data_IF_433281794523
#
_entry.id   IF_433281794523
#
_cell.length_a   1.000
_cell.length_b   1.000
_cell.length_c   1.000
_cell.angle_alpha   90.00
_cell.angle_beta   90.00
_cell.angle_gamma   90.00
#
_symmetry.space_group_name_H-M   'P 1'
#
loop_
_entity.id
_entity.type
_entity.pdbx_description
1 polymer ?
#
# COMPACT_ATOMS: atom_id res chain seq x y z
N UNK A 1 -31.78 53.31 -16.87
CA UNK A 1 -32.20 53.32 -15.69
C UNK A 1 -31.00 52.22 -14.76
N UNK A 2 -30.70 53.30 -13.70
CA UNK A 2 -30.08 52.59 -12.34
C UNK A 2 -30.54 51.81 -11.77
N UNK A 3 -29.64 50.43 -11.46
CA UNK A 3 -29.86 49.57 -10.39
C UNK A 3 -28.67 49.00 -9.98
N UNK A 4 -28.31 49.30 -8.78
CA UNK A 4 -27.19 48.56 -8.21
C UNK A 4 -27.89 47.92 -7.23
N UNK A 5 -27.46 46.61 -7.73
CA UNK A 5 -27.52 45.28 -6.25
C UNK A 5 -26.63 44.79 -5.98
N UNK A 6 -25.53 44.94 -4.92
CA UNK A 6 -25.10 44.90 -3.47
C UNK A 6 -24.59 43.15 -3.32
N UNK A 7 -23.30 43.40 -3.75
CA UNK A 7 -22.66 42.11 -3.23
C UNK A 7 -22.83 41.60 -1.28
N UNK A 8 -23.93 40.84 -1.78
CA UNK A 8 -24.04 39.73 -0.13
C UNK A 8 -22.82 38.51 0.15
N UNK A 9 -22.30 38.81 1.04
CA UNK A 9 -21.53 37.64 1.40
C UNK A 9 -22.19 37.16 2.14
N UNK A 10 -22.68 35.54 1.41
CA UNK A 10 -23.03 34.00 2.11
C UNK A 10 -22.19 33.64 2.90
N UNK A 11 -22.09 33.66 4.20
CA UNK A 11 -21.63 32.95 5.21
C UNK A 11 -22.47 31.67 5.36
N UNK A 12 -21.77 30.41 4.88
CA UNK A 12 -22.74 28.83 4.99
C UNK A 12 -21.68 27.93 5.71
N UNK A 13 -21.52 27.79 7.04
CA UNK A 13 -20.89 27.45 7.72
C UNK A 13 -21.66 26.11 8.16
N UNK A 14 -23.08 26.51 8.22
CA UNK A 14 -24.25 25.56 9.02
C UNK A 14 -24.70 24.40 8.02
N UNK A 15 -24.42 24.36 6.88
CA UNK A 15 -24.79 23.38 6.19
C UNK A 15 -24.09 21.75 6.21
N UNK A 16 -22.79 21.48 7.03
CA UNK A 16 -22.14 20.55 7.45
C UNK A 16 -22.52 19.56 8.62
N UNK A 17 -22.99 20.42 9.37
CA UNK A 17 -23.21 19.83 10.95
C UNK A 17 -24.52 18.39 10.97
N UNK A 18 -25.66 18.46 9.57
CA UNK A 18 -26.55 17.57 9.40
C UNK A 18 -25.88 16.51 9.11
N UNK A 19 -24.81 16.31 8.27
CA UNK A 19 -23.92 14.52 8.18
C UNK A 19 -23.45 14.13 9.14
N UNK A 20 -23.35 14.91 10.35
CA UNK A 20 -22.54 14.04 11.33
C UNK A 20 -23.69 12.90 11.43
N UNK A 21 -23.67 11.34 11.13
CA UNK A 21 -24.44 9.88 11.05
C UNK A 21 -23.17 9.92 12.65
N UNK A 22 -23.89 9.79 13.69
CA UNK A 22 -23.42 8.96 14.98
C UNK A 22 -22.57 8.15 14.67
N UNK A 23 -21.37 7.76 14.64
CA UNK A 23 -20.71 6.61 14.50
C UNK A 23 -21.54 5.28 14.66
N UNK A 24 -21.47 4.48 14.17
CA UNK A 24 -22.65 3.07 13.78
C UNK A 24 -22.25 2.35 15.41
N UNK A 25 -23.79 1.25 15.45
CA UNK A 25 -23.46 1.08 16.86
C UNK A 25 -22.30 0.18 17.11
N UNK A 26 -21.73 -0.49 15.85
CA UNK A 26 -20.29 -1.68 15.77
C UNK A 26 -19.24 -0.42 15.98
N UNK A 27 -18.83 1.04 15.88
CA UNK A 27 -18.03 1.57 16.55
C UNK A 27 -18.18 2.26 18.03
N UNK A 28 -19.13 2.45 18.29
CA UNK A 28 -19.50 2.79 19.94
C UNK A 28 -19.38 1.24 20.80
N UNK A 29 -19.55 0.23 19.98
CA UNK A 29 -19.33 -1.34 20.80
C UNK A 29 -18.09 -1.33 20.73
N UNK A 30 -16.98 -0.97 18.95
CA UNK A 30 -15.59 -0.84 18.91
C UNK A 30 -14.69 0.15 20.37
N UNK A 31 -15.52 1.43 20.45
CA UNK A 31 -14.68 2.27 21.46
C UNK A 31 -15.19 1.92 23.00
N UNK A 32 -15.73 1.23 22.88
CA UNK A 32 -16.64 0.58 24.35
C UNK A 32 -15.56 -0.45 24.47
N UNK A 33 -14.90 -1.06 23.93
CA UNK A 33 -14.07 -2.43 23.58
C UNK A 33 -12.78 -2.25 23.73
N UNK A 34 -12.07 -0.67 22.97
CA UNK A 34 -10.62 -0.02 22.85
C UNK A 34 -10.71 0.51 24.49
N UNK A 35 -11.40 0.66 25.70
CA UNK A 35 -11.66 1.27 26.50
C UNK A 35 -11.11 -0.11 27.55
N UNK A 36 -10.33 -0.82 26.91
CA UNK A 36 -10.15 -2.19 28.03
C UNK A 36 -8.77 -1.09 29.09
N UNK A 37 -9.46 -0.37 29.57
CA UNK A 37 -8.86 0.66 30.90
C UNK A 37 -7.55 -0.41 31.50
N UNK A 38 -5.94 -0.02 31.61
CA UNK A 38 -5.67 -0.43 32.52
C UNK A 38 -5.35 -0.82 33.80
N UNK A 39 -5.06 -1.83 34.54
CA UNK A 39 -5.86 -2.20 35.59
C UNK A 39 -4.91 -0.91 36.59
N UNK A 40 -5.55 -0.36 37.98
CA UNK A 40 -4.58 0.24 38.44
C UNK A 40 -3.87 -0.41 39.08
N UNK A 41 -2.38 -0.21 39.39
CA UNK A 41 -1.12 -0.76 39.71
C UNK A 41 -1.00 0.24 40.91
N UNK A 42 -0.34 -0.41 42.08
CA UNK A 42 -0.12 0.50 42.85
C UNK A 42 0.67 1.56 42.73
N UNK A 43 0.64 2.45 43.92
CA UNK A 43 1.36 3.42 44.75
C UNK A 43 3.24 3.69 44.02
N UNK A 44 3.39 4.62 43.65
CA UNK A 44 4.37 5.18 44.32
C UNK A 44 4.50 6.58 43.52
N UNK A 45 3.75 7.69 44.45
CA UNK A 45 3.67 9.28 43.65
C UNK A 45 4.17 9.82 42.71
N UNK A 46 5.63 9.74 42.78
CA UNK A 46 6.33 10.45 41.61
C UNK A 46 6.74 9.69 40.39
N UNK A 47 6.74 8.66 40.38
CA UNK A 47 6.39 8.18 39.02
C UNK A 47 5.49 7.93 38.66
N UNK A 48 3.86 8.07 38.77
CA UNK A 48 3.01 8.30 38.39
C UNK A 48 2.92 9.25 37.68
N UNK A 49 3.47 10.70 38.06
CA UNK A 49 3.13 11.96 37.68
C UNK A 49 4.08 11.72 35.89
N UNK A 50 5.39 11.12 35.77
CA UNK A 50 6.23 11.36 34.36
C UNK A 50 5.60 10.17 33.45
N UNK A 51 4.88 8.80 34.07
CA UNK A 51 4.42 8.06 33.40
C UNK A 51 2.97 8.66 32.63
N UNK A 52 2.10 9.15 33.45
CA UNK A 52 0.98 9.91 32.77
C UNK A 52 1.35 10.82 32.22
N UNK A 53 2.27 12.03 32.44
CA UNK A 53 2.61 12.74 30.87
C UNK A 53 3.09 11.66 29.46
N UNK A 54 4.25 10.91 29.87
CA UNK A 54 4.70 10.12 28.64
C UNK A 54 3.42 9.64 28.59
N UNK A 55 2.66 8.64 28.56
CA UNK A 55 1.66 8.66 27.89
C UNK A 55 0.62 9.52 27.35
N UNK A 56 0.09 10.59 27.73
CA UNK A 56 -0.15 11.90 27.17
C UNK A 56 0.45 12.57 26.20
N UNK A 57 1.44 12.39 26.25
CA UNK A 57 2.67 13.15 25.01
C UNK A 57 2.39 11.65 24.16
N UNK A 58 2.52 10.34 24.32
CA UNK A 58 2.75 9.61 23.17
C UNK A 58 1.47 10.14 22.14
N UNK A 59 0.03 9.99 23.02
CA UNK A 59 -1.10 9.88 22.60
C UNK A 59 -1.35 10.69 21.67
N UNK A 60 -0.95 12.16 21.99
CA UNK A 60 -0.98 13.53 21.59
C UNK A 60 0.45 13.45 19.64
N UNK A 61 1.19 12.73 19.88
CA UNK A 61 2.25 12.38 19.01
C UNK A 61 1.44 11.80 18.21
N UNK A 62 0.96 10.35 18.39
CA UNK A 62 -0.56 9.21 17.63
C UNK A 62 -0.82 9.91 16.96
N UNK A 63 -2.11 11.05 17.62
CA UNK A 63 -3.04 11.91 17.12
C UNK A 63 -2.49 12.49 16.12
N UNK A 64 -1.34 13.32 16.37
CA UNK A 64 -0.92 14.34 14.86
C UNK A 64 0.03 13.25 13.81
N UNK A 65 -0.09 12.03 14.13
CA UNK A 65 0.81 11.44 12.66
C UNK A 65 -0.38 10.29 12.38
N UNK A 66 -1.89 10.70 12.69
CA UNK A 66 -2.53 9.74 12.23
C UNK A 66 -2.67 8.01 13.02
N UNK A 67 -1.64 7.56 14.04
CA UNK A 67 -1.44 6.31 14.33
C UNK A 67 -2.86 5.99 15.32
N UNK A 68 -2.74 4.42 15.44
CA UNK A 68 -3.56 3.92 16.04
C UNK A 68 -3.26 3.80 17.46
N UNK A 69 -4.19 3.79 18.80
CA UNK A 69 -3.34 3.64 20.25
C UNK A 69 -3.59 2.28 20.29
N UNK A 70 -2.48 1.46 19.75
CA UNK A 70 -2.62 -0.18 20.34
C UNK A 70 -1.29 -0.88 20.88
N UNK A 71 -0.46 0.07 21.43
CA UNK A 71 1.28 -0.04 22.05
C UNK A 71 1.20 -0.19 23.55
N UNK A 72 1.62 -0.97 23.94
CA UNK A 72 1.82 -1.37 25.67
C UNK A 72 1.59 -0.06 26.15
N UNK A 73 1.23 0.26 27.48
CA UNK A 73 0.89 1.68 27.82
C UNK A 73 2.12 1.81 28.92
N UNK A 74 3.42 0.70 28.90
CA UNK A 74 4.44 0.76 30.09
C UNK A 74 5.40 1.41 30.14
N UNK A 75 6.04 1.81 30.68
CA UNK A 75 7.25 3.21 30.91
C UNK A 75 7.94 3.15 29.74
N UNK A 76 8.73 1.76 29.79
CA UNK A 76 10.05 1.07 28.67
C UNK A 76 9.51 1.30 27.31
N UNK A 77 8.42 0.23 27.79
CA UNK A 77 7.93 0.22 26.41
C UNK A 77 7.51 1.95 25.32
N UNK A 78 7.00 2.42 26.20
CA UNK A 78 6.44 3.72 25.64
C UNK A 78 7.73 4.39 25.23
N UNK A 79 8.69 4.69 26.12
CA UNK A 79 10.05 5.03 25.75
C UNK A 79 11.02 4.63 24.15
N UNK A 80 10.75 3.46 24.18
CA UNK A 80 11.43 2.42 23.05
C UNK A 80 10.50 2.75 22.27
N UNK A 81 9.24 2.75 22.25
CA UNK A 81 8.62 3.44 21.01
C UNK A 81 8.82 4.93 20.59
N UNK A 82 8.46 5.64 21.38
CA UNK A 82 8.96 7.00 21.03
C UNK A 82 10.36 6.83 20.63
N UNK A 83 11.43 6.75 20.97
CA UNK A 83 12.75 6.31 20.75
C UNK A 83 12.42 6.23 18.62
N UNK A 84 11.85 4.93 18.83
CA UNK A 84 11.66 4.04 17.24
C UNK A 84 10.59 5.35 16.10
N UNK A 85 10.04 6.01 17.13
CA UNK A 85 9.01 6.67 16.58
C UNK A 85 9.95 8.30 15.96
N UNK A 86 10.94 8.94 16.44
CA UNK A 86 11.77 9.57 15.95
C UNK A 86 12.05 9.81 14.83
N UNK A 87 11.80 11.11 13.63
CA UNK A 87 12.39 11.29 12.46
C UNK A 87 13.45 10.88 11.38
N UNK A 88 14.57 10.67 12.61
CA UNK A 88 15.83 9.63 12.53
C UNK A 88 15.83 8.34 11.78
N UNK A 89 15.31 7.57 13.01
CA UNK A 89 14.82 6.49 12.85
C UNK A 89 13.86 5.91 11.60
N UNK A 90 12.88 6.77 11.83
CA UNK A 90 11.86 6.18 10.41
C UNK A 90 12.44 6.91 9.15
N UNK A 91 13.40 7.90 8.93
CA UNK A 91 14.40 7.87 7.59
C UNK A 91 15.26 7.15 7.53
N UNK A 92 16.26 6.68 8.40
CA UNK A 92 17.09 5.65 8.15
C UNK A 92 16.58 4.16 7.50
N UNK A 93 15.23 3.74 8.36
CA UNK A 93 14.64 2.82 7.67
C UNK A 93 14.35 2.96 6.28
N UNK A 94 13.85 3.95 5.72
CA UNK A 94 13.33 4.84 4.34
C UNK A 94 14.73 4.88 3.71
N UNK A 95 15.73 4.74 4.14
CA UNK A 95 17.07 5.11 3.27
C UNK A 95 17.39 3.72 3.21
N UNK A 96 17.63 2.64 4.34
CA UNK A 96 17.90 1.32 4.51
C UNK A 96 16.99 0.14 2.80
N UNK A 97 15.60 0.60 2.68
CA UNK A 97 15.05 0.40 2.38
C UNK A 97 15.08 0.47 0.55
N UNK A 98 15.42 2.21 0.29
CA UNK A 98 15.91 2.49 -1.34
C UNK A 98 16.74 1.79 -1.69
N UNK A 99 18.50 1.63 -0.78
CA UNK A 99 19.68 0.90 -0.39
C UNK A 99 19.18 -0.50 -1.29
N UNK A 100 18.17 -0.84 -0.25
CA UNK A 100 17.78 -2.73 -0.87
C UNK A 100 17.21 -2.63 -1.85
N UNK A 101 16.34 -1.97 -2.60
CA UNK A 101 15.43 -1.60 -3.80
C UNK A 101 17.06 -1.35 -4.62
N UNK A 102 17.55 -0.52 -4.68
CA UNK A 102 18.76 0.17 -5.61
C UNK A 102 20.05 -1.17 -5.59
N UNK A 103 20.12 -1.85 -4.94
CA UNK A 103 21.07 -3.38 -5.16
C UNK A 103 20.80 -4.06 -6.26
N UNK A 104 19.38 -4.22 -7.00
CA UNK A 104 19.26 -4.62 -8.24
C UNK A 104 19.89 -4.11 -9.31
N UNK A 105 20.03 -2.98 -9.93
CA UNK A 105 21.25 -2.44 -10.42
C UNK A 105 22.52 -3.09 -10.53
N UNK A 106 23.17 -3.22 -9.41
CA UNK A 106 24.69 -3.40 -9.11
C UNK A 106 24.49 -5.42 -9.62
N UNK A 107 23.91 -6.17 -9.10
CA UNK A 107 23.05 -7.11 -8.77
C UNK A 107 23.65 -7.88 -10.68
N UNK A 108 23.87 -9.02 -10.63
CA UNK A 108 23.60 -9.70 -11.76
C UNK A 108 21.97 -10.07 -12.22
N UNK A 109 22.15 -9.54 -13.64
CA UNK A 109 22.94 -9.14 -14.50
C UNK A 109 22.79 -7.46 -14.57
N UNK A 110 23.65 -6.81 -14.26
CA UNK A 110 24.40 -5.69 -13.69
C UNK A 110 23.66 -4.24 -14.88
N UNK A 111 23.21 -3.32 -14.64
CA UNK A 111 22.73 -2.67 -15.23
C UNK A 111 23.75 -1.24 -15.74
N UNK A 112 25.34 -1.32 -15.18
CA UNK A 112 26.23 -0.93 -15.89
C UNK A 112 26.89 -1.24 -17.50
N UNK A 113 26.18 -0.62 -18.14
CA UNK A 113 26.62 -0.93 -19.48
C UNK A 113 26.29 0.81 -20.50
N UNK A 114 27.36 0.99 -21.47
CA UNK A 114 27.52 2.62 -21.87
C UNK A 114 26.27 1.95 -22.60
N UNK A 115 25.46 1.03 -23.38
CA UNK A 115 24.36 0.83 -24.52
C UNK A 115 23.86 -0.67 -23.83
N UNK A 116 22.26 -0.40 -23.76
CA UNK A 116 21.57 -1.67 -23.75
C UNK A 116 21.28 -2.26 -24.97
N UNK A 117 21.83 -1.98 -26.15
CA UNK A 117 21.73 -2.53 -27.45
C UNK A 117 22.11 -3.83 -27.18
N UNK A 118 21.25 -4.85 -27.83
CA UNK A 118 22.04 -6.17 -27.81
C UNK A 118 22.75 -6.48 -29.19
N UNK A 119 23.05 -5.85 -30.18
CA UNK A 119 23.84 -5.85 -31.04
C UNK A 119 25.76 -5.31 -30.82
N UNK A 120 25.50 -4.26 -29.59
CA UNK A 120 26.68 -3.82 -29.32
C UNK A 120 26.59 -4.18 -28.14
N UNK A 121 27.77 -5.58 -27.49
CA UNK A 121 27.88 -5.77 -25.68
C UNK A 121 28.44 -5.71 -25.13
N UNK A 122 28.83 -4.56 -25.02
CA UNK A 122 30.31 -4.52 -24.58
C UNK A 122 30.04 -4.95 -22.63
N UNK A 123 30.91 -5.69 -22.57
CA UNK A 123 31.52 -6.19 -21.12
C UNK A 123 30.93 -5.31 -19.81
N UNK A 124 29.65 -5.87 -19.40
CA UNK A 124 29.44 -5.38 -18.61
C UNK A 124 29.95 -5.03 -17.05
N UNK A 125 29.78 -3.76 -16.66
CA UNK A 125 31.04 -3.70 -14.77
C UNK A 125 30.14 -5.21 -14.49
N UNK A 126 31.00 -5.45 -13.80
CA UNK A 126 30.80 -6.48 -12.47
C UNK A 126 31.43 -6.53 -11.26
N UNK A 127 30.55 -5.58 -10.15
CA UNK A 127 31.22 -5.80 -9.49
C UNK A 127 31.20 -6.83 -8.55
N UNK A 128 31.69 -6.81 -7.27
CA UNK A 128 32.61 -8.04 -6.21
C UNK A 128 30.90 -8.27 -5.34
N UNK A 129 30.33 -9.54 -5.74
CA UNK A 129 29.59 -10.41 -4.80
C UNK A 129 29.56 -10.36 -3.47
N UNK A 130 30.48 -10.59 -3.18
CA UNK A 130 30.57 -10.27 -1.94
C UNK A 130 30.39 -8.87 -1.09
N UNK A 131 30.65 -7.41 -1.64
CA UNK A 131 30.39 -6.40 -0.89
C UNK A 131 28.81 -6.15 -1.07
N UNK A 132 27.88 -6.47 -2.39
CA UNK A 132 26.71 -6.72 -2.47
C UNK A 132 26.11 -7.46 -1.16
N UNK A 133 26.76 -8.77 -1.42
CA UNK A 133 26.30 -9.19 -0.21
C UNK A 133 26.25 -9.22 1.61
N UNK A 134 27.04 -8.67 1.82
CA UNK A 134 27.40 -7.70 2.85
C UNK A 134 26.52 -6.81 3.09
N UNK A 135 26.45 -5.41 2.27
CA UNK A 135 25.14 -4.45 2.06
C UNK A 135 24.18 -5.17 2.27
N UNK A 136 23.36 -5.95 1.59
CA UNK A 136 22.45 -6.83 1.49
C UNK A 136 22.17 -7.27 3.05
N UNK A 137 23.03 -8.16 3.31
CA UNK A 137 22.90 -8.68 4.96
C UNK A 137 22.62 -7.53 6.01
N UNK A 138 23.51 -6.54 5.69
CA UNK A 138 23.39 -5.54 6.68
C UNK A 138 21.51 -4.94 6.68
N UNK A 139 20.90 -4.98 5.50
CA UNK A 139 20.17 -3.80 5.65
C UNK A 139 18.94 -5.01 6.06
N UNK A 140 19.19 -6.59 5.89
CA UNK A 140 18.39 -7.27 5.64
C UNK A 140 18.27 -7.78 7.69
N UNK A 141 19.23 -7.81 7.91
CA UNK A 141 19.48 -7.60 10.07
C UNK A 141 18.77 -6.35 10.33
N UNK A 142 19.15 -5.28 9.79
CA UNK A 142 17.92 -4.29 9.98
C UNK A 142 16.82 -4.58 10.38
N UNK A 143 16.41 -4.76 9.00
CA UNK A 143 14.47 -4.91 8.67
C UNK A 143 14.57 -6.04 10.30
N UNK A 144 14.97 -7.22 10.08
CA UNK A 144 14.94 -7.88 10.96
C UNK A 144 14.57 -7.45 12.43
N UNK A 145 15.75 -6.38 12.96
CA UNK A 145 15.45 -5.65 14.49
C UNK A 145 14.57 -4.50 13.94
N UNK A 146 14.38 -4.31 13.17
CA UNK A 146 13.14 -3.18 12.99
C UNK A 146 12.14 -3.83 13.12
N UNK A 147 11.59 -5.33 12.60
CA UNK A 147 10.29 -5.65 13.04
C UNK A 147 10.16 -6.76 14.51
N UNK A 148 11.21 -6.97 15.13
CA UNK A 148 11.37 -6.98 16.59
C UNK A 148 11.22 -6.20 17.27
N UNK A 149 11.91 -5.43 16.83
CA UNK A 149 11.06 -4.09 17.94
C UNK A 149 10.20 -3.44 18.26
N UNK A 150 9.24 -3.70 16.96
CA UNK A 150 7.79 -3.35 16.72
C UNK A 150 7.21 -4.14 17.64
N UNK A 151 7.06 -5.69 16.93
CA UNK A 151 6.38 -6.49 17.92
C UNK A 151 6.30 -6.16 19.89
N UNK A 152 7.48 -5.88 19.68
CA UNK A 152 8.20 -5.65 21.74
C UNK A 152 7.10 -4.52 21.83
N UNK A 153 6.92 -3.49 20.89
CA UNK A 153 6.27 -2.39 21.41
C UNK A 153 5.01 -2.67 21.17
N UNK A 154 3.95 -3.54 20.24
CA UNK A 154 2.87 -3.81 20.03
C UNK A 154 2.30 -4.41 20.68
N UNK A 155 3.00 -5.86 20.93
CA UNK A 155 2.70 -7.12 21.77
C UNK A 155 2.32 -7.98 20.68
N UNK A 156 2.63 -9.21 21.19
CA UNK A 156 2.47 -10.79 19.72
C UNK A 156 1.02 -10.70 19.70
N UNK A 157 0.02 -10.58 20.83
CA UNK A 157 -1.37 -11.14 20.22
C UNK A 157 -2.21 -9.76 18.74
N UNK A 158 -1.70 -8.27 19.26
CA UNK A 158 -1.58 -7.31 18.41
C UNK A 158 -1.17 -7.59 17.15
N UNK A 159 -0.51 -7.86 16.90
CA UNK A 159 0.33 -8.37 15.70
C UNK A 159 0.31 -9.48 15.20
N UNK A 160 -0.14 -10.70 15.98
CA UNK A 160 -0.77 -11.59 14.87
C UNK A 160 -2.18 -11.23 14.08
N UNK A 161 -3.12 -10.20 14.38
CA UNK A 161 -3.91 -9.84 13.69
C UNK A 161 -3.78 -8.85 12.54
N UNK A 162 -2.52 -8.33 12.39
CA UNK A 162 -2.37 -7.98 11.26
C UNK A 162 -1.62 -8.21 10.03
N UNK A 163 -2.20 -8.69 9.14
CA UNK A 163 -1.46 -9.52 8.05
C UNK A 163 -0.62 -8.93 7.21
N UNK A 164 -0.64 -7.77 6.96
CA UNK A 164 0.76 -7.18 6.10
C UNK A 164 1.80 -7.32 7.22
N UNK A 165 1.86 -7.13 8.78
CA UNK A 165 2.92 -7.39 9.78
C UNK A 165 3.58 -8.69 9.67
N UNK A 166 2.31 -9.82 9.78
CA UNK A 166 2.80 -10.89 9.41
C UNK A 166 3.75 -11.57 7.88
N UNK A 167 2.93 -11.11 6.71
CA UNK A 167 3.72 -11.36 5.76
C UNK A 167 4.93 -10.51 5.51
N UNK A 168 5.19 -9.01 6.24
CA UNK A 168 6.72 -8.89 6.12
C UNK A 168 7.29 -10.15 7.02
N UNK A 169 6.97 -9.62 8.35
CA UNK A 169 8.02 -11.13 9.03
C UNK A 169 8.48 -12.24 8.28
N UNK A 170 7.46 -12.87 7.74
CA UNK A 170 7.63 -14.12 6.98
C UNK A 170 8.55 -13.94 5.52
N UNK A 171 8.47 -12.48 5.27
CA UNK A 171 9.39 -12.63 3.71
C UNK A 171 10.87 -12.18 4.44
N UNK A 172 10.77 -11.38 5.50
CA UNK A 172 12.05 -10.98 6.16
C UNK A 172 12.83 -12.33 6.84
N UNK A 173 12.25 -13.50 7.46
CA UNK A 173 12.83 -14.24 7.70
C UNK A 173 13.47 -15.11 6.38
N UNK A 174 12.25 -15.40 5.57
CA UNK A 174 12.81 -16.21 4.41
C UNK A 174 13.92 -15.56 3.80
N UNK A 175 14.30 -14.58 3.30
CA UNK A 175 15.26 -13.59 2.98
C UNK A 175 16.77 -13.48 3.79
N UNK A 176 16.41 -13.66 4.74
CA UNK A 176 17.50 -13.81 5.99
C UNK A 176 18.01 -15.93 5.69
N UNK A 177 17.57 -16.45 5.36
CA UNK A 177 17.48 -17.77 5.02
C UNK A 177 18.27 -17.92 3.78
N UNK A 178 17.48 -17.53 2.85
CA UNK A 178 18.15 -17.71 1.44
C UNK A 178 19.38 -16.87 1.64
N UNK A 179 19.51 -15.56 2.28
CA UNK A 179 20.88 -15.21 2.15
C UNK A 179 21.84 -15.90 3.27
N UNK A 180 21.72 -16.94 4.04
CA UNK A 180 22.36 -17.21 4.74
C UNK A 180 22.84 -18.72 4.11
N UNK A 181 22.09 -19.34 3.19
CA UNK A 181 22.15 -20.34 2.06
C UNK A 181 23.06 -19.74 0.67
N UNK A 182 23.34 -18.54 0.55
CA UNK A 182 24.23 -18.31 -0.34
C UNK A 182 25.50 -17.49 0.39
N UNK A 183 25.56 -17.46 1.32
CA UNK A 183 26.81 -17.29 2.35
C UNK A 183 27.41 -18.65 2.21
N UNK A 184 26.64 -19.82 2.62
CA UNK A 184 27.18 -20.75 2.70
C UNK A 184 27.69 -21.67 1.25
N UNK A 185 27.03 -21.15 -0.08
CA UNK A 185 26.88 -21.68 -1.24
C UNK A 185 27.93 -20.81 -2.14
N UNK A 186 28.89 -19.63 -1.74
CA UNK A 186 29.98 -18.94 -1.91
C UNK A 186 30.88 -19.52 -3.15
N UNK A 187 31.19 -20.30 -2.27
CA UNK A 187 32.39 -21.33 -2.96
C UNK A 187 32.51 -21.73 -4.27
N UNK A 188 30.94 -22.41 -4.29
CA UNK A 188 30.29 -23.32 -5.43
C UNK A 188 29.92 -22.54 -6.37
N UNK A 189 30.22 -21.16 -7.00
CA UNK A 189 29.97 -20.05 -7.90
C UNK A 189 28.54 -20.22 -8.67
N UNK A 190 27.08 -20.40 -7.97
CA UNK A 190 26.06 -21.28 -8.13
C UNK A 190 25.76 -19.85 -8.64
N UNK A 191 25.16 -19.52 -9.49
CA UNK A 191 23.92 -18.62 -10.17
C UNK A 191 22.50 -18.95 -10.55
N UNK A 192 22.21 -19.60 -9.80
CA UNK A 192 20.75 -19.73 -9.59
C UNK A 192 19.54 -18.84 -9.96
N UNK A 193 18.46 -19.16 -9.46
CA UNK A 193 17.52 -17.54 -9.57
C UNK A 193 17.27 -17.46 -8.00
N UNK A 194 17.57 -16.22 -7.97
CA UNK A 194 17.43 -15.86 -6.51
C UNK A 194 15.73 -14.86 -6.04
N UNK A 195 15.04 -15.70 -5.63
CA UNK A 195 13.63 -15.59 -5.42
C UNK A 195 13.71 -14.39 -4.38
N UNK A 196 14.18 -14.11 -3.56
CA UNK A 196 14.62 -12.95 -2.95
C UNK A 196 14.31 -11.70 -3.48
N UNK A 197 15.00 -11.44 -4.82
CA UNK A 197 14.69 -10.10 -5.09
C UNK A 197 13.21 -9.89 -5.64
N UNK A 198 12.29 -10.94 -5.62
CA UNK A 198 11.00 -10.18 -6.00
C UNK A 198 10.25 -9.90 -5.01
N UNK A 199 10.71 -10.31 -4.26
CA UNK A 199 10.11 -9.73 -2.55
C UNK A 199 10.09 -8.29 -2.57
N UNK A 200 11.50 -7.72 -2.70
CA UNK A 200 11.97 -6.27 -2.38
C UNK A 200 10.54 -5.48 -2.43
N UNK A 201 10.07 -5.34 -3.08
CA UNK A 201 8.79 -4.46 -3.22
C UNK A 201 8.30 -4.30 -2.30
N UNK A 202 7.75 -5.18 -1.49
CA UNK A 202 6.68 -6.01 -0.14
C UNK A 202 7.16 -5.11 0.71
N UNK A 203 8.95 -5.13 0.68
CA UNK A 203 9.47 -4.13 2.18
C UNK A 203 8.93 -2.59 2.13
N UNK A 204 8.67 -2.15 0.84
CA UNK A 204 8.46 -0.98 0.66
C UNK A 204 6.81 -0.50 0.99
N UNK A 205 6.03 -1.61 0.58
CA UNK A 205 4.22 -1.66 1.05
C UNK A 205 4.48 -1.79 2.33
N UNK A 206 5.08 -2.17 3.21
CA UNK A 206 5.06 -2.38 4.29
C UNK A 206 5.37 -1.08 5.39
N UNK A 207 6.16 -0.50 4.47
CA UNK A 207 6.98 0.81 5.29
C UNK A 207 5.87 2.11 4.93
N UNK A 208 4.69 1.81 4.06
CA UNK A 208 4.03 2.96 3.48
C UNK A 208 2.56 2.44 3.58
N UNK A 209 1.83 3.50 4.61
CA UNK A 209 0.93 2.94 4.73
C UNK A 209 -0.34 3.62 4.09
N UNK A 210 0.14 4.44 3.08
CA UNK A 210 -0.63 4.65 1.66
C UNK A 210 -0.76 3.59 0.80
N UNK A 211 0.59 2.86 0.62
CA UNK A 211 0.72 1.91 -0.46
C UNK A 211 -0.24 0.74 -0.23
N UNK A 212 -0.45 0.23 1.45
CA UNK A 212 -1.15 -0.76 2.01
C UNK A 212 -2.74 -0.25 1.46
N UNK A 213 -3.27 0.76 2.17
CA UNK A 213 -4.75 1.79 1.69
C UNK A 213 -4.70 1.26 0.09
N UNK A 214 -4.03 1.63 -0.66
CA UNK A 214 -3.73 1.79 -2.14
C UNK A 214 -4.45 0.31 -2.71
N UNK A 215 -3.57 -0.59 -2.29
CA UNK A 215 -3.46 -2.14 -2.45
C UNK A 215 -4.77 -2.67 -2.04
N UNK A 216 -5.04 -2.43 -0.23
CA UNK A 216 -6.29 -2.92 0.11
C UNK A 216 -7.64 -2.03 -0.80
N UNK A 217 -7.49 -1.28 -1.10
CA UNK A 217 -8.44 -0.50 -2.15
C UNK A 217 -8.55 -1.23 -3.24
N UNK A 218 -8.05 -1.49 -3.92
CA UNK A 218 -8.21 -2.47 -5.14
C UNK A 218 -8.18 -4.10 -4.79
N UNK A 219 -7.58 -4.47 -3.41
CA UNK A 219 -8.10 -5.88 -3.45
C UNK A 219 -9.77 -5.74 -2.75
N UNK A 220 -10.52 -4.82 -2.30
CA UNK A 220 -11.60 -5.11 -1.67
C UNK A 220 -12.39 -5.41 -2.79
N UNK A 221 -11.83 -4.64 -4.34
CA UNK A 221 -13.36 -4.64 -5.49
C UNK A 221 -12.10 -5.13 -6.77
N UNK A 222 -11.71 -6.14 -6.27
CA UNK A 222 -10.58 -7.27 -7.22
C UNK A 222 -11.48 -8.27 -7.67
N UNK A 223 -12.85 -8.66 -7.27
CA UNK A 223 -13.69 -8.92 -7.71
C UNK A 223 -15.02 -8.61 -8.59
N UNK A 224 -15.06 -7.37 -8.88
CA UNK A 224 -15.59 -6.81 -9.33
C UNK A 224 -14.68 -6.58 -10.17
N UNK A 225 -13.49 -5.84 -10.61
CA UNK A 225 -12.61 -5.53 -11.50
C UNK A 225 -12.06 -6.92 -12.37
N UNK A 226 -12.23 -8.30 -11.77
CA UNK A 226 -11.84 -9.36 -12.28
C UNK A 226 -13.27 -9.57 -13.16
N UNK A 227 -14.71 -9.40 -12.49
CA UNK A 227 -15.29 -9.85 -13.65
C UNK A 227 -15.13 -8.65 -14.60
N UNK A 228 -14.96 -7.13 -14.82
CA UNK A 228 -14.93 -6.33 -16.23
C UNK A 228 -13.80 -7.19 -17.17
N UNK A 229 -12.48 -7.04 -16.16
CA UNK A 229 -11.98 -8.12 -17.52
C UNK A 229 -12.15 -8.89 -18.28
N UNK A 230 -12.84 -10.09 -17.32
CA UNK A 230 -13.58 -11.27 -17.82
C UNK A 230 -14.43 -10.79 -19.19
N UNK A 231 -15.31 -9.90 -18.99
CA UNK A 231 -16.25 -9.32 -20.37
C UNK A 231 -15.59 -8.92 -21.08
N UNK A 232 -14.28 -8.32 -21.05
CA UNK A 232 -12.97 -7.63 -21.85
C UNK A 232 -12.70 -9.02 -22.71
N UNK A 233 -11.75 -9.95 -22.18
CA UNK A 233 -11.81 -10.97 -22.96
C UNK A 233 -12.31 -11.73 -23.58
N UNK A 234 -13.95 -12.12 -22.82
CA UNK A 234 -14.96 -12.59 -23.76
C UNK A 234 -15.40 -11.71 -24.88
N UNK A 235 -15.35 -10.43 -25.15
CA UNK A 235 -15.58 -9.49 -26.26
C UNK A 235 -14.15 -10.13 -27.36
N UNK A 236 -13.26 -10.28 -26.86
CA UNK A 236 -11.82 -10.42 -27.75
C UNK A 236 -11.98 -11.77 -27.96
N UNK A 237 -12.57 -12.77 -27.22
CA UNK A 237 -12.25 -14.06 -27.72
C UNK A 237 -13.16 -14.52 -29.08
N UNK A 238 -14.62 -13.71 -28.41
CA UNK A 238 -15.56 -13.66 -29.40
C UNK A 238 -15.30 -13.20 -31.27
N UNK A 239 -14.70 -12.17 -30.62
CA UNK A 239 -14.37 -11.26 -32.14
C UNK A 239 -13.54 -12.11 -33.09
N UNK A 240 -12.26 -12.67 -31.98
CA UNK A 240 -11.40 -13.44 -32.51
C UNK A 240 -12.08 -14.65 -33.32
N UNK A 241 -12.55 -15.78 -33.12
CA UNK A 241 -13.43 -16.64 -33.67
C UNK A 241 -14.22 -16.03 -34.49
N UNK A 242 -14.80 -14.72 -34.83
CA UNK A 242 -15.47 -14.46 -35.96
C UNK A 242 -14.32 -13.91 -36.94
N UNK A 243 -12.87 -13.46 -36.40
CA UNK A 243 -12.04 -12.64 -37.29
C UNK A 243 -11.73 -14.08 -37.84
N UNK A 244 -11.35 -15.42 -37.32
CA UNK A 244 -11.05 -16.45 -37.96
C UNK A 244 -11.90 -16.99 -39.13
N UNK A 245 -13.21 -17.16 -39.24
CA UNK A 245 -14.54 -17.04 -40.23
C UNK A 245 -14.58 -15.99 -41.38
N UNK A 246 -14.24 -15.05 -40.82
CA UNK A 246 -14.25 -13.65 -41.92
C UNK A 246 -13.05 -13.67 -42.94
N UNK A 247 -11.99 -13.94 -41.98
CA UNK A 247 -10.77 -13.74 -42.80
C UNK A 247 -10.01 -14.95 -42.86
N UNK A 248 -10.61 -16.11 -43.60
CA UNK A 248 -9.94 -17.41 -43.70
C UNK A 248 -8.60 -16.97 -44.50
N UNK A 249 -7.89 -17.98 -44.30
CA UNK A 249 -6.47 -18.20 -44.62
C UNK A 249 -6.35 -17.81 -46.25
N UNK A 250 -5.76 -16.54 -46.27
CA UNK A 250 -6.03 -15.96 -47.76
C UNK A 250 -4.49 -15.26 -47.91
N UNK A 251 -3.92 -16.04 -49.32
CA UNK A 251 -2.52 -15.33 -49.60
C UNK A 251 -2.32 -13.74 -49.64
N UNK A 252 -3.55 -12.94 -49.51
CA UNK A 252 -3.56 -11.40 -49.50
C UNK A 252 -3.24 -11.02 -48.15
N UNK A 253 -3.50 -11.50 -47.17
CA UNK A 253 -2.90 -11.53 -45.99
C UNK A 253 -2.15 -11.66 -45.26
N UNK A 254 -1.11 -11.20 -45.67
CA UNK A 254 0.41 -11.07 -45.53
C UNK A 254 0.84 -10.49 -44.07
N UNK A 255 1.52 -10.31 -43.64
CA UNK A 255 1.91 -9.41 -42.54
C UNK A 255 3.44 -8.96 -43.44
N UNK A 256 4.14 -7.77 -43.29
CA UNK A 256 5.43 -7.49 -43.10
C UNK A 256 6.50 -8.58 -43.12
N UNK A 257 6.55 -9.72 -42.68
CA UNK A 257 7.09 -10.85 -42.33
C UNK A 257 6.32 -12.48 -43.62
N UNK A 258 5.04 -12.56 -43.95
CA UNK A 258 4.41 -13.26 -44.66
C UNK A 258 3.73 -14.53 -43.78
N UNK A 259 3.17 -13.76 -42.11
CA UNK A 259 2.55 -14.89 -41.42
C UNK A 259 1.10 -13.87 -41.79
N UNK A 260 0.04 -14.65 -41.13
CA UNK A 260 -1.35 -14.19 -41.63
C UNK A 260 -1.98 -14.18 -40.48
N UNK A 261 -2.42 -12.78 -40.12
CA UNK A 261 -3.02 -12.23 -38.67
C UNK A 261 -3.75 -13.32 -38.31
N UNK A 262 -5.12 -13.89 -38.71
CA UNK A 262 -5.93 -14.80 -38.14
C UNK A 262 -6.41 -15.91 -38.79
N UNK A 263 -4.87 -16.25 -38.84
CA UNK A 263 -4.77 -18.12 -38.88
C UNK A 263 -5.29 -18.81 -37.76
N UNK A 264 -5.16 -19.20 -36.95
CA UNK A 264 -5.24 -19.44 -35.68
C UNK A 264 -5.81 -18.85 -34.41
N UNK A 265 -6.62 -19.18 -33.74
CA UNK A 265 -7.03 -18.92 -32.41
C UNK A 265 -6.14 -18.49 -31.58
N UNK A 266 -4.91 -18.71 -31.28
CA UNK A 266 -3.75 -17.72 -30.70
C UNK A 266 -3.38 -16.38 -31.11
N UNK A 267 -3.44 -16.66 -32.50
CA UNK A 267 -2.73 -15.51 -33.23
C UNK A 267 -4.21 -14.43 -33.22
N UNK A 268 -5.02 -15.01 -33.59
CA UNK A 268 -6.00 -14.03 -33.83
C UNK A 268 -6.29 -13.06 -32.37
N UNK A 269 -6.31 -13.87 -31.30
CA UNK A 269 -6.81 -13.25 -29.81
C UNK A 269 -5.46 -12.44 -29.36
N UNK A 270 -4.16 -12.73 -29.76
CA UNK A 270 -2.94 -11.66 -29.53
C UNK A 270 -3.38 -10.64 -30.52
N UNK A 271 -3.81 -10.36 -31.89
CA UNK A 271 -3.64 -9.44 -32.98
C UNK A 271 -5.13 -8.62 -31.86
N UNK A 272 -6.16 -9.14 -31.54
CA UNK A 272 -7.11 -7.97 -31.49
C UNK A 272 -6.91 -7.96 -29.72
N UNK A 273 -6.12 -8.60 -28.96
CA UNK A 273 -5.67 -8.08 -27.27
C UNK A 273 -5.06 -6.63 -27.83
N UNK A 274 -3.79 -6.63 -28.99
CA UNK A 274 -3.07 -5.54 -29.16
C UNK A 274 -4.00 -4.37 -29.90
N UNK A 275 -4.99 -4.80 -31.07
CA UNK A 275 -5.87 -3.80 -30.86
C UNK A 275 -6.46 -3.30 -30.30
N UNK A 276 -6.80 -3.78 -28.81
CA UNK A 276 -7.62 -3.48 -27.79
C UNK A 276 -7.03 -2.60 -27.08
N UNK A 277 -5.65 -2.75 -27.29
CA UNK A 277 -4.75 -1.18 -26.61
C UNK A 277 -4.43 -0.09 -28.01
N UNK A 278 -5.04 -0.56 -28.86
CA UNK A 278 -5.08 0.41 -30.63
C UNK A 278 -3.48 0.32 -30.93
N UNK A 279 -2.29 -0.46 -30.29
CA UNK A 279 -1.15 -0.58 -30.77
C UNK A 279 -0.76 -0.95 -32.16
N UNK A 280 -1.56 -1.62 -32.84
CA UNK A 280 -1.57 -1.95 -34.23
C UNK A 280 -2.47 -1.78 -34.96
N UNK A 281 -2.95 -0.46 -34.88
CA UNK A 281 -4.29 0.33 -35.76
C UNK A 281 -3.29 1.24 -36.68
N UNK A 282 -3.63 1.15 -37.59
CA UNK A 282 -4.47 0.42 -38.66
C UNK A 282 -3.63 -0.87 -39.45
N UNK A 283 -2.97 -0.80 -38.88
CA UNK A 283 -2.02 -2.18 -39.76
C UNK A 283 -2.19 -3.36 -39.77
N UNK A 284 -3.31 -4.26 -38.30
CA UNK A 284 -4.08 -5.10 -38.69
C UNK A 284 -5.72 -5.12 -39.35
N UNK A 285 -5.60 -4.13 -39.90
CA UNK A 285 -6.80 -3.76 -40.71
C UNK A 285 -6.71 -3.69 -41.84
N UNK A 286 -5.16 -3.57 -42.42
CA UNK A 286 -5.27 -3.24 -43.84
C UNK A 286 -5.25 -4.01 -44.92
N UNK A 287 -5.15 -5.14 -44.60
CA UNK A 287 -5.22 -6.50 -45.63
C UNK A 287 -6.68 -6.82 -46.12
N UNK A 288 -7.45 -6.93 -44.77
CA UNK A 288 -8.91 -7.26 -45.06
C UNK A 288 -9.25 -5.85 -45.52
N UNK A 289 -8.80 -4.92 -45.58
CA UNK A 289 -9.50 -3.54 -46.19
C UNK A 289 -9.29 -3.55 -47.45
N UNK A 290 -7.67 -3.85 -47.75
CA UNK A 290 -7.59 -3.58 -49.43
C UNK A 290 -8.48 -4.19 -50.15
N UNK A 291 -8.71 -6.00 -49.99
CA UNK A 291 -9.55 -6.87 -50.37
C UNK A 291 -10.71 -6.73 -50.06
N UNK A 292 -11.54 -6.32 -49.30
CA UNK A 292 -13.14 -5.49 -49.33
C UNK A 292 -12.80 -4.24 -48.48
N UNK A 293 -13.46 -3.25 -48.72
CA UNK A 293 -14.00 -1.96 -47.76
C UNK A 293 -14.52 -2.28 -46.97
N UNK A 294 -15.84 -3.04 -47.10
CA UNK A 294 -16.94 -3.22 -46.20
C UNK A 294 -15.95 -4.01 -44.71
N UNK A 295 -14.96 -4.75 -44.86
CA UNK A 295 -14.10 -5.71 -43.63
C UNK A 295 -14.02 -4.52 -42.91
N UNK A 296 -13.74 -2.81 -43.10
CA UNK A 296 -13.45 -2.20 -42.28
C UNK A 296 -14.30 -2.08 -40.98
N UNK A 297 -15.68 -2.24 -41.16
CA UNK A 297 -16.90 -2.26 -40.53
C UNK A 297 -16.70 -3.58 -39.13
N UNK A 298 -15.88 -4.50 -39.20
CA UNK A 298 -15.95 -5.57 -38.19
C UNK A 298 -14.93 -4.93 -37.19
N UNK A 299 -13.75 -4.18 -37.81
CA UNK A 299 -12.82 -3.54 -36.74
C UNK A 299 -13.48 -2.16 -36.64
N UNK A 300 -14.00 -1.55 -36.62
CA UNK A 300 -14.98 -0.79 -36.12
C UNK A 300 -15.76 -1.06 -35.21
N UNK A 301 -16.92 -1.69 -35.17
CA UNK A 301 -17.71 -2.24 -34.04
C UNK A 301 -16.53 -2.91 -33.05
N UNK A 302 -15.70 -3.97 -33.27
CA UNK A 302 -14.67 -4.20 -32.26
C UNK A 302 -14.06 -2.91 -31.64
N UNK A 303 -13.69 -2.17 -31.98
CA UNK A 303 -13.03 -0.17 -31.52
C UNK A 303 -14.23 0.09 -30.37
N UNK A 304 -15.46 0.20 -31.69
CA UNK A 304 -16.41 0.92 -30.67
C UNK A 304 -16.85 0.54 -29.26
N UNK A 305 -17.12 -0.89 -29.12
CA UNK A 305 -17.43 -1.84 -28.47
C UNK A 305 -15.95 -2.43 -27.25
N UNK A 306 -15.21 -2.47 -27.71
CA UNK A 306 -14.18 -2.77 -27.26
C UNK A 306 -13.72 -1.43 -26.08
N UNK A 307 -12.77 -1.04 -26.85
CA UNK A 307 -12.53 0.55 -26.06
C UNK A 307 -13.26 1.62 -25.61
N UNK A 308 -14.63 2.44 -26.52
CA UNK A 308 -15.29 3.35 -25.83
C UNK A 308 -16.62 2.26 -24.69
N UNK A 309 -16.91 1.26 -25.13
CA UNK A 309 -17.34 0.95 -24.24
C UNK A 309 -17.35 0.33 -23.10
N UNK A 310 -16.22 -1.24 -23.06
CA UNK A 310 -16.16 -2.00 -22.02
C UNK A 310 -14.48 -0.84 -21.48
N UNK A 311 -13.88 -0.18 -22.09
CA UNK A 311 -12.72 -0.03 -21.59
C UNK A 311 -13.13 1.98 -20.41
N UNK A 312 -13.81 2.24 -20.74
CA UNK A 312 -14.72 3.42 -19.87
C UNK A 312 -15.16 2.86 -19.49
N UNK A 313 -16.01 2.00 -19.35
CA UNK A 313 -16.97 0.93 -18.20
C UNK A 313 -15.96 0.61 -16.92
N UNK A 314 -15.15 0.14 -17.27
CA UNK A 314 -13.34 -0.50 -16.11
C UNK A 314 -13.25 0.66 -15.65
N UNK A 315 -12.25 1.46 -16.41
CA UNK A 315 -12.65 3.22 -15.81
C UNK A 315 -12.95 3.13 -14.91
N UNK A 316 -14.11 3.42 -15.23
CA UNK A 316 -15.89 4.07 -14.27
C UNK A 316 -15.78 3.28 -13.48
N UNK A 317 -15.43 1.84 -13.07
CA UNK A 317 -15.49 1.02 -11.77
C UNK A 317 -14.72 0.99 -11.11
N UNK A 318 -13.20 1.17 -12.09
CA UNK A 318 -11.92 1.17 -10.82
C UNK A 318 -12.19 2.76 -9.82
N UNK A 319 -12.49 3.43 -10.67
CA UNK A 319 -12.55 4.99 -10.06
C UNK A 319 -13.52 4.98 -8.67
N UNK A 320 -14.98 4.47 -9.14
CA UNK A 320 -15.98 4.38 -8.32
C UNK A 320 -15.81 3.52 -6.93
N UNK A 321 -14.89 2.66 -7.17
CA UNK A 321 -14.08 1.40 -6.20
C UNK A 321 -13.33 2.49 -4.99
N UNK A 322 -12.02 2.98 -6.15
CA UNK A 322 -11.26 3.78 -5.82
C UNK A 322 -11.86 4.93 -4.13
N UNK A 323 -12.10 5.72 -5.16
CA UNK A 323 -12.86 7.13 -4.50
C UNK A 323 -13.83 6.41 -3.42
N UNK A 324 -14.53 5.33 -3.07
CA UNK A 324 -15.34 4.93 -2.17
C UNK A 324 -14.20 4.88 -0.94
N UNK A 325 -13.30 3.72 -1.37
CA UNK A 325 -12.37 3.48 -0.17
C UNK A 325 -11.66 5.17 0.44
N UNK A 326 -11.41 5.33 -0.68
CA UNK A 326 -10.10 6.76 -0.12
C UNK A 326 -11.38 7.67 0.73
N UNK A 327 -12.46 7.81 0.51
CA UNK A 327 -13.09 8.63 1.28
C UNK A 327 -13.24 7.77 3.18
N UNK A 328 -13.32 6.79 2.87
CA UNK A 328 -13.49 6.24 3.95
C UNK A 328 -12.09 5.67 4.87
N UNK A 329 -10.96 5.86 4.25
CA UNK A 329 -9.77 5.87 4.52
C UNK A 329 -9.59 7.06 5.02
N UNK A 330 -10.16 8.41 5.06
CA UNK A 330 -9.71 9.81 5.02
C UNK A 330 -10.74 9.95 6.50
N UNK A 331 -12.28 9.42 6.35
CA UNK A 331 -13.11 9.57 7.84
C UNK A 331 -11.84 8.62 8.91
N UNK A 332 -12.13 7.53 8.73
CA UNK A 332 -11.31 7.07 9.60
C UNK A 332 -9.84 7.30 10.07
N UNK A 333 -9.09 8.25 9.38
CA UNK A 333 -7.81 8.92 9.60
C UNK A 333 -8.54 10.26 10.93
N UNK A 334 -9.35 10.61 10.68
CA UNK A 334 -9.84 11.78 11.39
C UNK A 334 -10.66 11.19 12.89
N UNK A 335 -11.03 10.22 12.42
CA UNK A 335 -12.09 9.66 13.56
C UNK A 335 -10.57 8.89 14.72
N UNK A 336 -9.55 8.52 14.06
CA UNK A 336 -8.30 7.71 14.93
C UNK A 336 -7.66 8.95 15.54
N UNK A 337 -7.25 10.54 14.97
CA UNK A 337 -7.43 11.64 15.31
C UNK A 337 -7.88 12.07 16.63
N UNK A 338 -8.84 11.94 16.44
CA UNK A 338 -10.35 12.32 17.61
C UNK A 338 -10.30 11.30 18.82
N UNK A 339 -10.12 10.31 18.71
CA UNK A 339 -10.03 9.10 19.56
C UNK A 339 -8.66 9.05 20.56
N UNK A 340 -7.46 9.61 19.66
CA UNK A 340 -6.18 9.67 20.43
C UNK A 340 -6.05 10.98 21.19
N UNK A 341 -6.76 11.61 20.87
CA UNK A 341 -7.25 13.49 21.85
C UNK A 341 -7.47 13.48 23.10
N UNK A 342 -8.66 12.67 22.34
CA UNK A 342 -9.92 11.97 23.85
C UNK A 342 -9.12 11.38 24.87
N UNK A 343 -8.10 10.41 24.50
CA UNK A 343 -7.55 9.50 25.23
C UNK A 343 -6.32 10.55 25.76
N UNK A 344 -5.56 10.80 25.40
CA UNK A 344 -4.77 12.11 25.99
C UNK A 344 -5.65 13.06 27.31
N UNK A 345 -6.53 13.51 26.98
CA UNK A 345 -7.31 14.13 27.64
C UNK A 345 -8.02 13.46 29.00
N UNK A 346 -8.51 12.40 28.47
CA UNK A 346 -8.99 11.30 30.07
C UNK A 346 -7.61 10.65 30.80
N UNK A 347 -6.22 10.94 30.17
CA UNK A 347 -5.43 10.14 31.00
C UNK A 347 -4.93 11.59 31.97
N UNK A 348 -4.59 12.92 31.02
CA UNK A 348 -4.26 14.14 32.37
C UNK A 348 -5.77 14.43 33.06
N UNK A 349 -7.08 14.48 33.26
CA UNK A 349 -8.19 14.74 33.51
C UNK A 349 -7.81 13.86 34.90
N UNK A 350 -7.49 12.33 35.07
CA UNK A 350 -7.26 11.45 36.17
C UNK A 350 -5.93 11.66 36.62
N UNK A 351 -5.14 12.78 36.43
CA UNK A 351 -3.86 13.00 37.17
C UNK A 351 -4.32 14.05 37.86
N UNK A 352 -4.83 15.26 37.10
CA UNK A 352 -5.62 16.47 37.85
C UNK A 352 -6.17 16.22 39.50
N UNK A 353 -7.32 15.01 39.28
CA UNK A 353 -8.31 14.63 39.84
C UNK A 353 -7.51 14.07 41.61
N UNK A 354 -6.29 13.48 40.92
CA UNK A 354 -5.54 12.32 41.55
C UNK A 354 -4.85 13.31 42.94
N UNK A 355 -4.24 14.47 42.34
CA UNK A 355 -3.54 15.14 42.81
C UNK A 355 -4.45 16.50 43.58
N UNK A 356 -5.72 16.27 43.17
CA UNK A 356 -6.75 17.24 44.05
C UNK A 356 -7.15 16.26 45.07
N UNK A 357 -7.19 14.85 45.50
CA UNK A 357 -7.59 14.23 46.30
C UNK A 357 -6.13 13.80 47.40
N UNK A 358 -5.20 13.91 46.80
CA UNK A 358 -3.79 14.04 47.44
C UNK A 358 -3.95 15.26 48.30
N UNK A 359 -3.73 15.86 47.84
CA UNK A 359 -3.32 17.00 48.60
C UNK A 359 -4.82 17.23 49.56
N UNK A 360 -6.00 17.28 49.83
CA UNK A 360 -6.98 16.96 50.14
C UNK A 360 -7.08 15.69 51.06
N UNK A 361 -6.24 14.90 51.05
CA UNK A 361 -6.09 13.57 51.98
C UNK A 361 -4.94 14.07 52.66
N UNK A 362 -3.82 14.72 52.38
CA UNK A 362 -2.63 15.49 52.96
C UNK A 362 -2.90 16.11 54.35
N UNK A 363 -4.18 17.38 53.54
CA UNK A 363 -5.04 18.25 54.58
C UNK A 363 -5.43 17.93 55.77
N UNK A 364 -6.17 16.97 55.83
CA UNK A 364 -6.93 16.09 56.41
C UNK A 364 -5.97 15.35 57.65
N UNK A 365 -4.94 15.09 56.97
CA UNK A 365 -4.15 14.22 58.05
C UNK A 365 -3.85 14.93 58.69
N UNK A 366 -2.89 16.06 58.41
CA UNK A 366 -2.43 17.11 59.45
C UNK A 366 -3.43 18.00 60.25
N UNK A 367 -4.66 17.48 59.34
CA UNK A 367 -5.53 18.49 60.69
C UNK A 367 -5.84 17.45 61.84
N UNK A 368 -5.66 16.34 61.87
CA UNK A 368 -5.77 15.44 62.84
C UNK A 368 -4.63 15.33 64.00
N UNK A 369 -3.70 15.54 63.36
CA UNK A 369 -2.16 15.29 64.14
C UNK A 369 -1.89 16.47 64.78
N UNK A 370 -2.68 17.68 64.87
CA UNK A 370 -2.61 18.92 66.22
C UNK A 370 -3.65 18.78 66.69
#
# INVERSE_FOLDING_TARGET
>A
MRGRETVSSVNTVDGLDHIIVSPPVSIKNRLRNFVGLPKPIDDDDCSWSTHTLLCATVFLEDAVNYQSIVHKVSNLYLLVYRWFSCSLIQNLHRIALTINLCLAFFERPSSFSITSDVRDRPARIVFPYVLLMIIEGLTLIWFFVYICTKIACLGIKHARKRFWFIAFLIVTVYSLCEWFLMIAVIRYSYDGIRLRRIFRPLFMVESSQLMKKALKAVQKDLVTIIACVAMALAHILFFAIMAMFLFPRSETQKDSQGSTYFSNLHDSVFQLLVLYSTANNPDVMMPAYSDNRLNVLFFLVFVIIGIYWIQNLITAVVYRAFRGYFLNSIINSQLRRRVAVKASFEALKKRIFNQASNEIRCSIRFSFRT
#
